data_IF_786767811835
#
_entry.id   IF_786767811835
#
_cell.length_a   1.000
_cell.length_b   1.000
_cell.length_c   1.000
_cell.angle_alpha   90.00
_cell.angle_beta   90.00
_cell.angle_gamma   90.00
#
_symmetry.space_group_name_H-M   'P 1'
#
loop_
_entity.id
_entity.type
_entity.pdbx_description
1 polymer ?
2 non-polymer ?
3 non-polymer ?
4 non-polymer ?
5 water ?
#
# COMPACT_ATOMS: atom_id res chain seq x y z
N UNK A 1 26.14 4.81 10.24
CA UNK A 1 26.12 5.67 11.49
C UNK A 1 26.66 7.06 11.19
N UNK A 2 27.78 7.12 10.44
CA UNK A 2 28.58 8.34 10.29
C UNK A 2 28.06 9.22 9.14
N UNK A 3 27.08 8.75 8.37
CA UNK A 3 26.54 9.58 7.26
C UNK A 3 25.67 10.69 7.88
N UNK A 4 25.86 11.91 7.39
CA UNK A 4 25.12 13.06 7.90
C UNK A 4 23.64 12.92 7.50
N UNK A 5 22.75 13.55 8.24
CA UNK A 5 21.32 13.64 7.82
C UNK A 5 21.24 14.49 6.54
N UNK A 6 22.09 15.51 6.41
CA UNK A 6 22.09 16.32 5.18
C UNK A 6 22.34 15.40 3.98
N UNK A 7 23.29 14.46 4.06
CA UNK A 7 23.66 13.50 2.99
C UNK A 7 22.50 12.51 2.72
N UNK A 8 21.88 11.96 3.76
CA UNK A 8 20.74 11.04 3.59
C UNK A 8 19.63 11.81 2.83
N UNK A 9 19.35 13.01 3.29
CA UNK A 9 18.21 13.78 2.69
C UNK A 9 18.54 14.07 1.24
N UNK A 10 19.78 14.45 0.94
CA UNK A 10 20.15 14.75 -0.44
C UNK A 10 20.06 13.49 -1.29
N UNK A 11 20.52 12.36 -0.79
CA UNK A 11 20.51 11.11 -1.56
C UNK A 11 19.06 10.70 -1.88
N UNK A 12 18.22 10.67 -0.88
CA UNK A 12 16.83 10.21 -1.10
C UNK A 12 16.11 11.22 -2.03
N UNK A 13 16.28 12.51 -1.85
CA UNK A 13 15.73 13.47 -2.83
C UNK A 13 16.18 13.11 -4.25
N UNK A 14 17.43 12.78 -4.43
CA UNK A 14 18.01 12.55 -5.77
C UNK A 14 17.34 11.33 -6.39
N UNK A 15 16.86 10.37 -5.62
CA UNK A 15 16.19 9.18 -6.21
C UNK A 15 14.89 9.62 -6.88
N UNK A 16 14.13 10.52 -6.28
CA UNK A 16 12.88 11.04 -6.85
C UNK A 16 13.23 11.96 -8.04
N UNK A 17 14.27 12.78 -7.90
CA UNK A 17 14.68 13.70 -8.97
C UNK A 17 15.06 12.88 -10.20
N UNK A 18 15.82 11.82 -10.04
CA UNK A 18 16.37 11.01 -11.18
C UNK A 18 15.22 10.25 -11.87
N UNK A 19 14.15 9.95 -11.15
CA UNK A 19 12.94 9.28 -11.69
C UNK A 19 12.08 10.28 -12.43
N UNK A 20 12.43 11.56 -12.42
CA UNK A 20 11.64 12.66 -12.97
C UNK A 20 10.21 12.65 -12.41
N UNK A 21 10.07 12.51 -11.08
CA UNK A 21 8.78 12.46 -10.37
C UNK A 21 8.87 13.53 -9.26
N UNK A 22 7.77 13.74 -8.61
CA UNK A 22 7.62 14.48 -7.36
C UNK A 22 7.06 13.50 -6.33
N UNK A 23 7.69 13.38 -5.17
CA UNK A 23 7.21 12.36 -4.24
C UNK A 23 7.84 12.47 -2.84
N UNK A 24 7.33 11.63 -1.94
CA UNK A 24 7.85 11.56 -0.56
C UNK A 24 7.96 10.09 -0.24
N UNK A 25 8.80 9.78 0.72
CA UNK A 25 8.72 8.46 1.37
C UNK A 25 8.76 8.75 2.87
N UNK A 26 7.79 8.24 3.60
CA UNK A 26 7.65 8.43 5.06
C UNK A 26 8.11 7.16 5.71
N UNK A 27 9.03 7.29 6.66
CA UNK A 27 9.55 6.09 7.34
C UNK A 27 9.22 6.26 8.81
N UNK A 28 8.79 5.19 9.47
CA UNK A 28 8.48 5.31 10.89
C UNK A 28 9.37 4.37 11.66
N UNK A 29 10.14 4.88 12.62
CA UNK A 29 10.97 4.02 13.50
C UNK A 29 10.48 4.23 14.91
N UNK A 30 9.83 3.22 15.46
CA UNK A 30 9.07 3.38 16.70
C UNK A 30 7.92 4.31 16.51
N UNK A 31 7.91 5.42 17.25
CA UNK A 31 6.83 6.41 17.14
C UNK A 31 7.33 7.59 16.28
N UNK A 32 8.56 7.59 15.81
CA UNK A 32 9.11 8.78 15.09
C UNK A 32 8.89 8.64 13.59
N UNK A 33 8.22 9.60 12.99
CA UNK A 33 7.94 9.65 11.53
C UNK A 33 8.92 10.58 10.87
N UNK A 34 9.66 10.08 9.88
CA UNK A 34 10.65 10.88 9.10
C UNK A 34 10.16 11.00 7.66
N UNK A 35 10.18 12.20 7.11
CA UNK A 35 9.66 12.46 5.76
C UNK A 35 10.87 12.77 4.88
N UNK A 36 11.05 12.01 3.81
CA UNK A 36 12.15 12.23 2.87
C UNK A 36 11.60 12.37 1.47
N UNK A 37 12.43 12.82 0.54
CA UNK A 37 12.06 12.84 -0.89
C UNK A 37 12.25 14.22 -1.48
N UNK A 38 11.61 14.49 -2.59
CA UNK A 38 11.81 15.79 -3.28
C UNK A 38 10.54 16.63 -3.24
N UNK A 39 9.48 16.22 -2.52
CA UNK A 39 8.28 17.06 -2.43
C UNK A 39 7.63 16.87 -1.08
N UNK A 40 8.27 17.37 -0.02
CA UNK A 40 7.95 16.97 1.35
C UNK A 40 6.50 17.37 1.71
N UNK A 41 5.96 18.42 1.11
CA UNK A 41 4.62 18.91 1.45
C UNK A 41 3.56 17.90 1.04
N UNK A 42 3.88 16.89 0.27
CA UNK A 42 2.88 15.81 -0.01
C UNK A 42 2.54 15.03 1.24
N UNK A 43 3.29 15.11 2.31
CA UNK A 43 3.10 14.15 3.45
C UNK A 43 1.70 14.21 4.05
N UNK A 44 1.07 15.38 4.26
CA UNK A 44 -0.32 15.45 4.83
C UNK A 44 -1.33 15.91 3.76
N UNK A 45 -1.08 15.62 2.48
CA UNK A 45 -2.07 15.76 1.41
C UNK A 45 -2.84 14.44 1.18
N UNK A 46 -4.12 14.58 0.87
CA UNK A 46 -5.03 13.44 0.60
C UNK A 46 -4.93 13.05 -0.88
N UNK A 47 -4.82 11.74 -1.11
CA UNK A 47 -4.82 11.11 -2.45
C UNK A 47 -5.75 9.89 -2.36
N UNK A 48 -6.29 9.45 -3.48
CA UNK A 48 -7.03 8.15 -3.43
C UNK A 48 -6.03 7.09 -3.03
N UNK A 49 -6.46 6.03 -2.32
CA UNK A 49 -5.54 4.99 -1.93
C UNK A 49 -5.18 4.04 -3.07
N UNK A 50 -6.01 4.07 -4.13
CA UNK A 50 -5.87 3.14 -5.26
C UNK A 50 -5.74 1.70 -4.70
N UNK A 51 -4.89 0.89 -5.31
CA UNK A 51 -4.85 -0.55 -4.98
C UNK A 51 -4.25 -0.77 -3.58
N UNK A 52 -3.73 0.26 -2.87
CA UNK A 52 -3.31 0.01 -1.48
C UNK A 52 -4.54 -0.40 -0.65
N UNK A 53 -5.75 -0.05 -1.04
CA UNK A 53 -6.95 -0.39 -0.30
C UNK A 53 -7.14 -1.92 -0.29
N UNK A 54 -6.52 -2.65 -1.22
CA UNK A 54 -6.67 -4.11 -1.22
C UNK A 54 -6.27 -4.67 0.14
N UNK A 55 -5.31 -4.09 0.84
CA UNK A 55 -4.94 -4.63 2.18
C UNK A 55 -6.17 -4.63 3.08
N UNK A 56 -6.88 -3.49 3.17
CA UNK A 56 -8.08 -3.38 4.05
C UNK A 56 -9.31 -4.12 3.49
N UNK A 57 -9.45 -4.15 2.15
CA UNK A 57 -10.50 -4.94 1.53
C UNK A 57 -10.33 -6.40 1.97
N UNK A 58 -9.12 -6.96 1.87
CA UNK A 58 -8.82 -8.35 2.26
C UNK A 58 -9.11 -8.57 3.75
N UNK A 59 -8.63 -7.68 4.62
CA UNK A 59 -8.93 -7.81 6.07
C UNK A 59 -10.45 -7.86 6.32
N UNK A 60 -11.20 -6.94 5.73
CA UNK A 60 -12.67 -6.86 5.88
C UNK A 60 -13.32 -8.13 5.34
N UNK A 61 -12.90 -8.58 4.17
CA UNK A 61 -13.57 -9.76 3.58
C UNK A 61 -13.28 -11.01 4.39
N UNK A 62 -12.06 -11.21 4.83
CA UNK A 62 -11.74 -12.43 5.60
C UNK A 62 -12.47 -12.35 6.95
N UNK A 63 -12.42 -11.22 7.62
CA UNK A 63 -12.95 -11.11 9.00
C UNK A 63 -14.44 -11.43 8.98
N UNK A 64 -15.15 -10.98 7.94
CA UNK A 64 -16.61 -11.11 7.75
C UNK A 64 -16.97 -12.38 6.94
N UNK A 65 -16.05 -13.31 6.75
CA UNK A 65 -16.33 -14.64 6.12
C UNK A 65 -16.92 -14.43 4.72
N UNK A 66 -16.38 -13.46 3.98
CA UNK A 66 -16.79 -13.28 2.57
C UNK A 66 -15.87 -14.07 1.64
N UNK A 67 -14.78 -14.61 2.14
CA UNK A 67 -13.79 -15.41 1.41
C UNK A 67 -12.97 -16.17 2.40
N UNK A 68 -12.25 -17.16 1.93
CA UNK A 68 -11.21 -17.87 2.66
C UNK A 68 -9.93 -17.59 1.94
N UNK A 69 -8.79 -17.92 2.54
CA UNK A 69 -7.49 -17.68 1.89
C UNK A 69 -7.21 -18.71 0.79
N UNK A 70 -7.88 -19.86 0.80
CA UNK A 70 -7.63 -20.85 -0.28
C UNK A 70 -8.65 -20.72 -1.38
N UNK A 71 -9.69 -19.92 -1.22
CA UNK A 71 -10.79 -19.86 -2.19
C UNK A 71 -10.26 -19.36 -3.54
N UNK A 72 -10.70 -20.02 -4.61
CA UNK A 72 -10.27 -19.63 -5.98
C UNK A 72 -11.36 -18.81 -6.60
N UNK A 73 -11.06 -17.54 -6.88
CA UNK A 73 -11.95 -16.59 -7.54
C UNK A 73 -11.77 -16.89 -9.04
N UNK A 74 -12.83 -17.35 -9.64
CA UNK A 74 -12.71 -17.75 -11.08
C UNK A 74 -12.75 -16.51 -11.98
N UNK A 75 -11.92 -16.53 -13.01
CA UNK A 75 -11.99 -15.54 -14.10
C UNK A 75 -13.34 -15.72 -14.82
N UNK A 76 -14.07 -14.62 -15.07
CA UNK A 76 -15.40 -14.72 -15.71
C UNK A 76 -15.31 -14.90 -17.23
N UNK A 77 -14.10 -14.97 -17.79
CA UNK A 77 -13.95 -15.20 -19.23
C UNK A 77 -13.95 -13.92 -20.06
N UNK A 78 -14.16 -12.75 -19.44
CA UNK A 78 -14.16 -11.47 -20.17
C UNK A 78 -12.75 -10.90 -20.26
N UNK A 79 -12.52 -10.12 -21.32
CA UNK A 79 -11.18 -9.59 -21.59
C UNK A 79 -10.89 -8.51 -20.57
N UNK A 80 -9.65 -8.51 -20.08
CA UNK A 80 -9.17 -7.56 -19.06
C UNK A 80 -8.23 -6.53 -19.64
N UNK A 81 -8.09 -5.38 -18.97
CA UNK A 81 -7.08 -4.35 -19.31
C UNK A 81 -5.75 -5.08 -19.33
N UNK A 82 -5.49 -5.93 -18.34
CA UNK A 82 -4.24 -6.70 -18.17
C UNK A 82 -4.47 -8.18 -18.45
N UNK A 83 -3.77 -8.75 -19.41
CA UNK A 83 -3.98 -10.16 -19.75
C UNK A 83 -3.59 -11.11 -18.63
N UNK A 84 -2.73 -10.71 -17.71
CA UNK A 84 -2.37 -11.59 -16.56
C UNK A 84 -3.55 -11.72 -15.55
N UNK A 85 -4.57 -10.89 -15.66
CA UNK A 85 -5.78 -11.00 -14.81
C UNK A 85 -6.72 -12.10 -15.35
N UNK A 86 -6.43 -12.68 -16.53
CA UNK A 86 -7.40 -13.61 -17.18
C UNK A 86 -7.15 -15.01 -16.65
N UNK A 87 -7.29 -15.16 -15.36
CA UNK A 87 -7.03 -16.45 -14.73
C UNK A 87 -7.68 -16.42 -13.36
N UNK A 88 -7.87 -17.62 -12.87
CA UNK A 88 -8.49 -17.95 -11.58
C UNK A 88 -7.42 -17.81 -10.51
N UNK A 89 -7.77 -17.17 -9.38
CA UNK A 89 -6.73 -16.89 -8.39
C UNK A 89 -7.32 -16.71 -7.00
N UNK A 90 -6.46 -16.91 -6.00
CA UNK A 90 -6.79 -16.64 -4.59
C UNK A 90 -6.65 -15.12 -4.32
N UNK A 91 -7.05 -14.74 -3.13
CA UNK A 91 -6.87 -13.33 -2.69
C UNK A 91 -5.40 -13.01 -2.65
N UNK A 92 -4.56 -13.93 -2.22
CA UNK A 92 -3.11 -13.70 -2.12
C UNK A 92 -2.49 -13.49 -3.47
N UNK A 93 -2.89 -14.29 -4.44
CA UNK A 93 -2.41 -14.12 -5.81
C UNK A 93 -2.90 -12.75 -6.35
N UNK A 94 -4.14 -12.44 -6.08
CA UNK A 94 -4.74 -11.16 -6.48
C UNK A 94 -3.96 -10.00 -5.86
N UNK A 95 -3.50 -10.16 -4.62
CA UNK A 95 -2.76 -9.08 -3.94
C UNK A 95 -1.47 -8.86 -4.70
N UNK A 96 -0.75 -9.93 -5.03
CA UNK A 96 0.56 -9.80 -5.71
C UNK A 96 0.39 -9.21 -7.11
N UNK A 97 -0.68 -9.58 -7.82
CA UNK A 97 -0.90 -9.16 -9.21
C UNK A 97 -1.64 -7.83 -9.28
N UNK A 98 -2.15 -7.36 -8.17
CA UNK A 98 -3.10 -6.23 -8.10
C UNK A 98 -4.27 -6.48 -9.05
N UNK A 99 -4.88 -7.65 -8.95
CA UNK A 99 -6.02 -8.01 -9.80
C UNK A 99 -7.27 -7.35 -9.29
N UNK A 100 -7.51 -6.13 -9.78
CA UNK A 100 -8.65 -5.33 -9.39
C UNK A 100 -9.96 -6.07 -9.48
N UNK A 101 -10.25 -6.90 -10.53
CA UNK A 101 -11.56 -7.55 -10.53
C UNK A 101 -11.82 -8.49 -9.35
N UNK A 102 -10.79 -9.10 -8.80
CA UNK A 102 -10.94 -9.99 -7.63
C UNK A 102 -11.32 -9.15 -6.42
N UNK A 103 -10.64 -8.00 -6.26
CA UNK A 103 -10.98 -7.11 -5.11
C UNK A 103 -12.33 -6.43 -5.36
N UNK A 104 -12.74 -6.20 -6.58
CA UNK A 104 -14.10 -5.70 -6.83
C UNK A 104 -15.14 -6.77 -6.45
N UNK A 105 -14.91 -8.04 -6.82
CA UNK A 105 -15.81 -9.11 -6.39
C UNK A 105 -15.87 -9.16 -4.86
N UNK A 106 -14.74 -9.13 -4.17
CA UNK A 106 -14.73 -9.20 -2.73
C UNK A 106 -15.52 -8.02 -2.14
N UNK A 107 -15.33 -6.82 -2.68
CA UNK A 107 -16.06 -5.62 -2.21
C UNK A 107 -17.56 -5.83 -2.41
N UNK A 108 -17.96 -6.39 -3.53
CA UNK A 108 -19.40 -6.63 -3.81
C UNK A 108 -19.96 -7.64 -2.81
N UNK A 109 -19.18 -8.64 -2.43
CA UNK A 109 -19.63 -9.65 -1.45
C UNK A 109 -19.86 -8.98 -0.10
N UNK A 110 -18.92 -8.13 0.31
CA UNK A 110 -19.05 -7.40 1.59
C UNK A 110 -20.28 -6.50 1.52
N UNK A 111 -20.45 -5.79 0.44
CA UNK A 111 -21.58 -4.87 0.20
C UNK A 111 -21.37 -3.50 0.82
N UNK A 112 -22.11 -2.54 0.32
CA UNK A 112 -21.85 -1.11 0.66
C UNK A 112 -22.04 -0.88 2.16
N UNK A 113 -23.15 -1.32 2.73
CA UNK A 113 -23.46 -1.00 4.14
C UNK A 113 -22.36 -1.53 5.07
N UNK A 114 -21.92 -2.77 4.90
CA UNK A 114 -20.91 -3.36 5.76
C UNK A 114 -19.56 -2.69 5.46
N UNK A 115 -19.29 -2.44 4.19
CA UNK A 115 -17.98 -1.84 3.81
C UNK A 115 -17.91 -0.45 4.51
N UNK A 116 -18.96 0.33 4.44
CA UNK A 116 -18.90 1.71 5.03
C UNK A 116 -18.73 1.56 6.52
N UNK A 117 -19.43 0.62 7.18
CA UNK A 117 -19.26 0.45 8.63
C UNK A 117 -17.83 0.07 8.97
N UNK A 118 -17.22 -0.83 8.19
CA UNK A 118 -15.93 -1.34 8.54
C UNK A 118 -14.87 -0.25 8.28
N UNK A 119 -14.98 0.48 7.17
CA UNK A 119 -14.01 1.54 6.85
C UNK A 119 -14.09 2.63 7.96
N UNK A 120 -15.30 2.92 8.43
CA UNK A 120 -15.50 3.88 9.56
C UNK A 120 -14.91 3.31 10.83
N UNK A 121 -15.12 2.03 11.09
CA UNK A 121 -14.61 1.38 12.31
C UNK A 121 -13.08 1.41 12.38
N UNK A 122 -12.40 1.22 11.25
CA UNK A 122 -10.92 1.20 11.19
C UNK A 122 -10.42 2.65 11.12
N UNK A 123 -11.28 3.61 10.85
CA UNK A 123 -10.83 5.02 10.78
C UNK A 123 -9.82 5.15 9.64
N UNK A 124 -10.06 4.58 8.44
CA UNK A 124 -9.09 4.61 7.34
C UNK A 124 -9.26 5.88 6.52
N UNK A 125 -8.21 6.72 6.48
CA UNK A 125 -8.20 7.92 5.64
C UNK A 125 -9.33 8.86 6.04
N UNK A 126 -10.02 9.42 5.04
CA UNK A 126 -11.21 10.28 5.26
C UNK A 126 -12.46 9.47 5.63
N UNK A 127 -12.35 8.15 5.60
CA UNK A 127 -13.41 7.18 5.98
C UNK A 127 -14.64 7.21 5.08
N UNK A 128 -14.66 7.93 3.97
CA UNK A 128 -15.85 8.12 3.09
C UNK A 128 -15.76 7.22 1.87
N UNK A 129 -16.69 6.27 1.74
CA UNK A 129 -16.67 5.36 0.55
C UNK A 129 -17.77 5.74 -0.45
N UNK A 130 -18.69 6.66 -0.10
CA UNK A 130 -19.72 7.08 -1.05
C UNK A 130 -20.74 5.95 -1.32
N UNK A 131 -21.25 5.91 -2.53
CA UNK A 131 -22.42 5.06 -2.86
C UNK A 131 -22.05 3.88 -3.75
N UNK A 132 -20.81 3.79 -4.28
CA UNK A 132 -20.42 2.76 -5.26
C UNK A 132 -19.41 1.82 -4.57
N UNK A 133 -19.82 0.61 -4.20
CA UNK A 133 -19.00 -0.31 -3.39
C UNK A 133 -17.81 -0.83 -4.21
N UNK A 134 -17.82 -0.77 -5.52
CA UNK A 134 -16.81 -1.47 -6.31
C UNK A 134 -15.78 -0.54 -6.92
N UNK A 135 -15.77 0.76 -6.63
CA UNK A 135 -14.66 1.56 -7.21
C UNK A 135 -14.28 2.75 -6.31
N UNK A 136 -14.68 2.76 -5.07
CA UNK A 136 -14.51 3.97 -4.21
C UNK A 136 -13.03 4.18 -3.87
N UNK A 137 -12.20 3.16 -3.96
CA UNK A 137 -10.76 3.29 -3.63
C UNK A 137 -9.97 3.74 -4.84
N UNK A 138 -10.56 3.75 -6.04
CA UNK A 138 -9.89 3.99 -7.30
C UNK A 138 -10.19 5.42 -7.74
N UNK A 139 -11.42 5.87 -7.59
CA UNK A 139 -11.86 7.16 -8.21
C UNK A 139 -12.32 8.13 -7.14
N UNK A 140 -12.17 7.80 -5.87
CA UNK A 140 -12.81 8.57 -4.80
C UNK A 140 -14.21 8.03 -4.51
N UNK A 141 -14.87 8.49 -3.45
CA UNK A 141 -14.42 9.66 -2.66
C UNK A 141 -13.40 9.35 -1.55
N UNK A 142 -13.01 8.09 -1.36
CA UNK A 142 -12.10 7.74 -0.28
C UNK A 142 -10.73 8.32 -0.62
N UNK A 143 -10.14 8.97 0.37
CA UNK A 143 -8.79 9.54 0.27
C UNK A 143 -8.03 9.30 1.55
N UNK A 144 -6.72 9.42 1.43
CA UNK A 144 -5.82 9.12 2.56
C UNK A 144 -4.50 9.89 2.32
N UNK A 145 -3.85 10.28 3.42
CA UNK A 145 -2.52 10.93 3.32
C UNK A 145 -1.39 9.92 3.44
N UNK A 146 -0.20 10.24 2.96
CA UNK A 146 0.96 9.39 3.17
C UNK A 146 1.24 9.12 4.65
N UNK A 147 1.01 10.12 5.52
CA UNK A 147 1.17 9.90 6.98
C UNK A 147 0.17 8.82 7.44
N UNK A 148 -1.07 8.94 7.00
CA UNK A 148 -2.11 7.98 7.39
C UNK A 148 -1.73 6.58 6.83
N UNK A 149 -1.20 6.47 5.63
CA UNK A 149 -0.82 5.17 5.04
C UNK A 149 0.32 4.56 5.83
N UNK A 150 1.34 5.33 6.22
CA UNK A 150 2.45 4.71 6.99
C UNK A 150 1.89 4.26 8.35
N UNK A 151 0.96 5.03 8.95
CA UNK A 151 0.38 4.68 10.26
C UNK A 151 -0.51 3.43 10.16
N UNK A 152 -1.21 3.25 9.04
CA UNK A 152 -1.97 2.02 8.77
C UNK A 152 -1.00 0.85 8.66
N UNK A 153 0.10 0.98 7.91
CA UNK A 153 1.14 -0.05 7.75
C UNK A 153 1.70 -0.39 9.14
N UNK A 154 1.97 0.62 9.96
CA UNK A 154 2.49 0.38 11.33
C UNK A 154 1.48 -0.47 12.13
N UNK A 155 0.20 -0.13 12.07
CA UNK A 155 -0.89 -0.84 12.77
C UNK A 155 -0.92 -2.27 12.27
N UNK A 156 -0.94 -2.50 10.96
CA UNK A 156 -1.03 -3.91 10.47
C UNK A 156 0.25 -4.67 10.84
N UNK A 157 1.42 -4.08 10.69
CA UNK A 157 2.69 -4.78 10.97
C UNK A 157 2.71 -5.26 12.42
N UNK A 158 2.07 -4.55 13.34
CA UNK A 158 2.10 -4.86 14.79
C UNK A 158 0.80 -5.53 15.22
N UNK A 159 -0.09 -5.89 14.30
CA UNK A 159 -1.40 -6.49 14.64
C UNK A 159 -2.25 -5.60 15.54
N UNK A 160 -2.20 -4.28 15.33
CA UNK A 160 -2.97 -3.28 16.12
C UNK A 160 -4.32 -2.97 15.50
N UNK A 161 -4.61 -3.39 14.26
CA UNK A 161 -5.92 -3.04 13.71
C UNK A 161 -7.02 -3.86 14.42
N UNK A 162 -8.26 -3.36 14.39
CA UNK A 162 -9.37 -4.00 15.10
C UNK A 162 -9.96 -5.17 14.29
N UNK A 163 -9.12 -6.15 14.06
CA UNK A 163 -9.50 -7.42 13.43
C UNK A 163 -8.91 -8.53 14.26
N UNK A 164 -9.42 -9.75 14.09
CA UNK A 164 -8.70 -10.88 14.71
C UNK A 164 -7.23 -10.90 14.36
N UNK A 165 -6.41 -11.39 15.28
CA UNK A 165 -4.99 -11.67 15.02
C UNK A 165 -4.86 -12.55 13.77
N UNK A 166 -5.66 -13.61 13.64
CA UNK A 166 -5.52 -14.56 12.51
C UNK A 166 -5.82 -13.81 11.19
N UNK A 167 -6.77 -12.91 11.20
CA UNK A 167 -7.16 -12.15 9.97
C UNK A 167 -5.93 -11.33 9.54
N UNK A 168 -5.33 -10.64 10.50
CA UNK A 168 -4.16 -9.77 10.18
C UNK A 168 -3.01 -10.63 9.71
N UNK A 169 -2.75 -11.78 10.35
CA UNK A 169 -1.65 -12.64 9.92
C UNK A 169 -1.88 -13.17 8.48
N UNK A 170 -3.11 -13.52 8.18
CA UNK A 170 -3.49 -14.05 6.83
C UNK A 170 -3.18 -13.00 5.76
N UNK A 171 -3.55 -11.76 6.04
CA UNK A 171 -3.29 -10.67 5.02
C UNK A 171 -1.80 -10.36 4.98
N UNK A 172 -1.07 -10.34 6.12
CA UNK A 172 0.35 -10.05 6.08
C UNK A 172 1.09 -11.04 5.20
N UNK A 173 0.68 -12.32 5.26
CA UNK A 173 1.30 -13.39 4.47
C UNK A 173 1.15 -13.11 2.97
N UNK A 174 0.13 -12.36 2.57
CA UNK A 174 -0.13 -12.04 1.15
C UNK A 174 0.77 -10.92 0.63
N UNK A 175 1.48 -10.25 1.53
CA UNK A 175 2.13 -8.94 1.19
C UNK A 175 3.64 -9.08 1.07
N UNK A 176 4.22 -10.28 1.18
CA UNK A 176 5.69 -10.39 1.08
C UNK A 176 6.14 -10.17 -0.36
N UNK A 177 6.94 -9.15 -0.65
CA UNK A 177 7.34 -8.80 -2.04
C UNK A 177 8.85 -8.94 -2.25
N UNK A 178 9.65 -8.99 -1.19
CA UNK A 178 11.12 -9.07 -1.39
C UNK A 178 11.82 -9.56 -0.12
N UNK A 179 12.90 -10.30 -0.32
CA UNK A 179 13.82 -10.62 0.81
C UNK A 179 15.23 -10.18 0.41
N UNK A 180 15.87 -9.40 1.27
CA UNK A 180 17.19 -8.75 1.07
C UNK A 180 18.02 -9.08 2.31
N UNK A 181 19.14 -9.81 2.15
CA UNK A 181 19.97 -10.32 3.30
C UNK A 181 19.04 -11.13 4.24
N UNK A 182 18.83 -10.75 5.49
CA UNK A 182 17.80 -11.38 6.36
C UNK A 182 16.55 -10.50 6.53
N UNK A 183 16.37 -9.47 5.69
CA UNK A 183 15.20 -8.56 5.81
C UNK A 183 14.08 -9.09 4.91
N UNK A 184 12.86 -8.89 5.33
CA UNK A 184 11.68 -9.15 4.49
C UNK A 184 10.94 -7.82 4.28
N UNK A 185 10.51 -7.57 3.08
CA UNK A 185 9.73 -6.35 2.79
C UNK A 185 8.32 -6.82 2.48
N UNK A 186 7.38 -6.28 3.20
CA UNK A 186 5.92 -6.51 3.04
C UNK A 186 5.37 -5.21 2.51
N UNK A 187 4.64 -5.22 1.40
CA UNK A 187 4.12 -3.94 0.90
C UNK A 187 3.04 -4.19 -0.14
N UNK A 188 2.22 -3.18 -0.37
CA UNK A 188 1.19 -3.17 -1.41
C UNK A 188 1.41 -1.91 -2.26
N UNK A 189 1.39 -2.05 -3.57
CA UNK A 189 1.54 -0.89 -4.50
C UNK A 189 0.16 -0.32 -4.83
N UNK A 190 0.17 0.86 -5.40
CA UNK A 190 -1.04 1.48 -6.00
C UNK A 190 -0.64 2.41 -7.10
N UNK A 191 -1.48 2.51 -8.12
CA UNK A 191 -1.27 3.47 -9.23
C UNK A 191 -2.64 3.90 -9.67
N UNK A 192 -2.98 5.15 -9.38
CA UNK A 192 -4.29 5.73 -9.75
C UNK A 192 -4.12 6.31 -11.14
N UNK A 193 -4.36 5.50 -12.17
CA UNK A 193 -4.26 5.89 -13.60
C UNK A 193 -5.59 6.55 -14.01
N UNK A 194 -5.64 7.25 -15.14
CA UNK A 194 -6.86 7.94 -15.61
C UNK A 194 -6.96 9.36 -15.10
N UNK A 196 -4.92 12.36 -14.49
CA UNK A 196 -3.81 13.33 -14.25
C UNK A 196 -4.27 14.41 -13.28
N UNK A 197 -3.62 14.61 -12.10
CA UNK A 197 -2.39 13.91 -11.74
C UNK A 197 -2.66 12.48 -11.21
N UNK A 198 -1.82 11.57 -11.65
CA UNK A 198 -1.86 10.13 -11.28
C UNK A 198 -1.03 9.93 -10.02
N UNK A 199 -1.56 9.18 -9.07
CA UNK A 199 -0.88 8.90 -7.79
C UNK A 199 -0.25 7.51 -7.85
N UNK A 200 0.98 7.40 -7.35
CA UNK A 200 1.63 6.09 -7.16
C UNK A 200 1.97 5.90 -5.70
N UNK A 201 1.79 4.67 -5.18
CA UNK A 201 2.01 4.31 -3.78
C UNK A 201 2.87 3.06 -3.69
N UNK A 202 3.66 2.95 -2.66
CA UNK A 202 4.11 1.65 -2.18
C UNK A 202 4.15 1.73 -0.67
N UNK A 203 3.31 0.94 0.00
CA UNK A 203 3.08 1.13 1.45
C UNK A 203 3.33 -0.21 2.10
N UNK A 204 4.12 -0.25 3.18
CA UNK A 204 4.36 -1.54 3.83
C UNK A 204 5.33 -1.38 4.98
N UNK A 205 6.12 -2.41 5.22
CA UNK A 205 7.13 -2.37 6.29
C UNK A 205 8.24 -3.34 5.96
N UNK A 206 9.39 -3.04 6.53
CA UNK A 206 10.54 -3.97 6.55
C UNK A 206 10.47 -4.73 7.87
N UNK A 207 10.53 -6.07 7.79
CA UNK A 207 10.76 -6.86 9.02
C UNK A 207 12.25 -7.24 9.04
N UNK A 208 13.02 -6.65 9.94
CA UNK A 208 14.49 -6.91 10.01
C UNK A 208 14.70 -8.28 10.67
N UNK A 209 15.90 -8.83 10.53
CA UNK A 209 16.34 -10.12 11.10
C UNK A 209 15.97 -10.20 12.59
N UNK A 210 16.28 -9.14 13.34
CA UNK A 210 16.10 -9.05 14.82
C UNK A 210 14.61 -9.01 15.21
N UNK A 211 13.69 -8.89 14.25
CA UNK A 211 12.23 -8.83 14.49
C UNK A 211 11.68 -7.40 14.47
N UNK A 212 12.53 -6.39 14.39
CA UNK A 212 12.05 -4.99 14.39
C UNK A 212 11.28 -4.79 13.08
N UNK A 213 10.17 -4.06 13.14
CA UNK A 213 9.36 -3.73 11.93
C UNK A 213 9.44 -2.23 11.68
N UNK A 214 9.83 -1.84 10.47
CA UNK A 214 9.97 -0.40 10.09
C UNK A 214 9.01 -0.10 8.94
N UNK A 215 7.86 0.51 9.28
CA UNK A 215 6.84 0.85 8.28
C UNK A 215 7.33 2.00 7.39
N UNK A 216 6.78 2.02 6.17
CA UNK A 216 7.09 3.08 5.22
C UNK A 216 5.89 3.31 4.31
N UNK A 217 5.82 4.51 3.71
CA UNK A 217 4.85 4.79 2.65
C UNK A 217 5.52 5.71 1.65
N UNK A 218 5.68 5.23 0.42
CA UNK A 218 6.13 5.99 -0.75
C UNK A 218 4.87 6.53 -1.46
N UNK A 219 4.86 7.82 -1.75
CA UNK A 219 3.78 8.44 -2.49
C UNK A 219 4.38 9.35 -3.54
N UNK A 220 4.04 9.16 -4.81
CA UNK A 220 4.69 9.96 -5.88
C UNK A 220 3.76 10.13 -7.08
N UNK A 221 4.00 11.19 -7.84
CA UNK A 221 3.22 11.46 -9.07
C UNK A 221 3.74 10.53 -10.16
N UNK A 222 2.85 9.69 -10.71
CA UNK A 222 3.25 8.82 -11.83
C UNK A 222 2.93 9.60 -13.11
N UNK A 223 3.67 9.36 -14.15
CA UNK A 223 3.25 9.87 -15.48
C UNK A 223 3.30 8.74 -16.51
N UNK A 224 2.43 8.87 -17.52
CA UNK A 224 2.43 8.03 -18.75
C UNK A 224 3.90 7.83 -19.16
N UNK A 225 4.30 6.60 -19.37
CA UNK A 225 5.66 6.28 -19.79
C UNK A 225 6.50 5.75 -18.66
N UNK A 226 6.13 5.98 -17.41
CA UNK A 226 6.91 5.41 -16.28
C UNK A 226 6.65 3.91 -16.15
N UNK A 227 7.66 3.19 -15.72
CA UNK A 227 7.49 1.79 -15.24
C UNK A 227 6.98 1.81 -13.78
N UNK A 228 6.03 0.94 -13.44
CA UNK A 228 5.54 0.74 -12.06
C UNK A 228 6.70 0.41 -11.12
N UNK A 229 7.71 -0.28 -11.62
CA UNK A 229 8.85 -0.73 -10.81
C UNK A 229 9.69 0.48 -10.31
N UNK A 230 9.48 1.68 -10.80
CA UNK A 230 10.18 2.85 -10.21
C UNK A 230 9.76 3.01 -8.73
N UNK A 231 8.55 2.60 -8.36
CA UNK A 231 8.09 2.73 -6.94
C UNK A 231 8.97 1.85 -6.06
N UNK A 232 9.16 0.60 -6.48
CA UNK A 232 10.05 -0.35 -5.81
C UNK A 232 11.50 0.15 -5.77
N UNK A 233 11.99 0.63 -6.87
CA UNK A 233 13.39 1.04 -7.02
C UNK A 233 13.66 2.22 -6.08
N UNK A 234 12.81 3.23 -6.09
CA UNK A 234 13.05 4.40 -5.17
C UNK A 234 12.97 3.90 -3.72
N UNK A 235 12.00 3.05 -3.41
CA UNK A 235 11.80 2.61 -2.03
C UNK A 235 13.04 1.84 -1.55
N UNK A 236 13.47 0.87 -2.34
CA UNK A 236 14.62 0.02 -1.95
C UNK A 236 15.89 0.86 -1.79
N UNK A 237 16.10 1.80 -2.68
CA UNK A 237 17.30 2.69 -2.64
C UNK A 237 17.24 3.54 -1.37
N UNK A 238 16.06 4.02 -1.01
CA UNK A 238 15.89 4.88 0.18
C UNK A 238 16.14 4.06 1.43
N UNK A 239 15.49 2.90 1.53
CA UNK A 239 15.68 2.04 2.71
C UNK A 239 17.15 1.62 2.80
N UNK A 240 17.83 1.34 1.71
CA UNK A 240 19.25 0.91 1.75
C UNK A 240 20.10 2.11 2.18
N UNK A 241 19.81 3.28 1.64
CA UNK A 241 20.55 4.51 2.04
C UNK A 241 20.48 4.73 3.54
N UNK A 242 19.34 4.51 4.18
CA UNK A 242 19.15 4.70 5.63
C UNK A 242 19.68 3.50 6.47
N UNK A 243 20.19 2.48 5.82
CA UNK A 243 20.65 1.22 6.42
C UNK A 243 19.54 0.39 7.01
N UNK A 244 18.30 0.59 6.57
CA UNK A 244 17.16 -0.20 7.07
C UNK A 244 17.21 -1.59 6.45
N UNK A 245 17.65 -1.68 5.21
CA UNK A 245 17.98 -2.94 4.52
C UNK A 245 19.42 -2.91 4.03
X LIG B 1 -8.97 -11.79 19.20
X LIG B 1 -10.23 -11.32 18.67
X LIG B 1 -7.88 -11.81 18.18
X LIG B 1 -7.54 -13.16 17.81
X LIG B 1 -8.68 -14.01 17.63
X LIG B 1 -8.44 -15.04 16.54
X LIG B 1 -7.25 -14.81 15.77
X LIG C 1 -15.65 -4.52 -16.36
X LIG C 1 -14.78 -4.05 -15.33
X LIG C 1 -16.56 -5.58 -15.87
X LIG C 1 -16.84 -5.35 -14.49
X LIG C 1 -18.20 -4.99 -14.24
X LIG C 1 -19.03 -6.22 -14.24
X LIG C 1 -18.38 -7.28 -13.56
X LIG D 1 -3.48 7.97 11.87
X LIG D 1 -2.83 7.60 13.14
X LIG D 1 -3.77 6.75 11.19
X LIG D 1 -4.74 8.59 12.18
X LIG D 1 -2.59 8.88 11.07
X LIG E 1 -25.91 -3.80 0.92
X LIG E 1 -26.02 -3.84 -0.52
X LIG E 1 -25.13 -4.92 1.37
X LIG E 1 -27.26 -3.92 1.45
X LIG E 1 -25.34 -2.57 1.38
X LIG F 1 -4.18 -1.97 -11.86
X LIG F 1 -2.91 -3.06 -12.11
X LIG F 1 -1.51 -2.64 -11.71
X LIG F 1 -0.49 -3.42 -12.22
X LIG F 1 -1.39 -1.57 -10.66
X LIG F 1 -0.10 -1.13 -10.05
X LIG F 1 0.93 -1.26 -10.68
X LIG F 1 -0.09 -0.72 -8.88
X LIG F 1 -2.44 -1.07 -9.98
X LIG F 1 -3.80 -1.58 -10.13
X LIG F 1 -4.78 -0.60 -9.62
X LIG F 1 -4.43 -0.35 -8.18
X LIG F 1 -3.76 0.65 -7.86
X LIG F 1 -4.88 0.65 -10.35
X LIG F 1 -5.95 0.82 -11.14
X LIG F 1 -6.93 0.03 -11.25
X LIG F 1 -6.02 2.04 -11.95
X LIG F 1 -6.40 3.10 -11.40
X LIG F 1 -6.55 3.15 -9.99
X LIG F 1 -7.20 4.27 -9.29
X LIG F 1 -5.99 1.98 -13.39
X LIG F 1 -5.42 0.95 -14.10
X LIG F 1 -5.54 1.12 -15.81
X LIG F 1 -6.40 2.64 -15.48
X LIG F 1 -6.87 3.43 -16.58
X LIG F 1 -6.58 2.94 -14.18
#
# INVERSE_FOLDING_TARGET
>A
MHISSQQHEKAIKSYFDEAQTQGVIIIKEGKNLSTYGNALARANKEYVPASTFDMLNALIGLENHKATTNEIFKWDGKKRTYPMWEKDMTLGEAMALSAVPVYQELARRTGLELMQKEVKRVNFGNTNIGTQVDNFWLVGPLKITPVQEVNFADDLAHNRLPFKLETQEEVKKMLLIKEVNGSKIYAKSGWGMGVTPQVGWLTGWVEQANGKKIPFSLNLEMKEGMSGSIRNEITYKSLENLGII
>B hetero
1 PEG C1 O1 C2 O2 C3 C4 O4
>C hetero
1 PEG C1 O1 C2 O2 C3 C4 O4
>D hetero
1 SO4 S O1 O2 O3 O4
>E hetero
1 SO4 S O1 O2 O3 O4
>F hetero
1 CEF S1 C1 C2 C3 C4 C5 O1 O2 N1 C6 C7 C8 O3 N2 C9 O4 C10 N3 O5 C11 C12 C13 S2 C14 N4 N5
#
